data_IF_371202286735
#
_entry.id   IF_371202286735
#
_cell.length_a   1.000
_cell.length_b   1.000
_cell.length_c   1.000
_cell.angle_alpha   90.00
_cell.angle_beta   90.00
_cell.angle_gamma   90.00
#
_symmetry.space_group_name_H-M   'P 1'
#
loop_
_entity.id
_entity.type
_entity.pdbx_description
1 polymer ?
#
# COMPACT_ATOMS: atom_id res chain seq x y z
N UNK A 1 -51.87 44.84 -6.61
CA UNK A 1 -50.82 45.39 -6.96
C UNK A 1 -50.00 43.73 -5.94
N UNK A 2 -50.50 43.07 -4.92
CA UNK A 2 -50.23 42.77 -4.18
C UNK A 2 -49.48 41.09 -4.72
N UNK A 3 -50.46 40.42 -5.72
CA UNK A 3 -49.74 38.89 -6.36
C UNK A 3 -48.69 39.16 -7.03
N UNK A 4 -48.64 40.15 -7.75
CA UNK A 4 -47.18 40.48 -8.56
C UNK A 4 -45.91 40.49 -7.68
N UNK A 5 -46.04 41.57 -6.35
CA UNK A 5 -45.22 41.67 -5.80
C UNK A 5 -44.81 40.44 -5.15
N UNK A 6 -45.97 39.42 -4.39
CA UNK A 6 -45.21 38.28 -3.84
C UNK A 6 -44.90 37.45 -5.00
N UNK A 7 -45.29 37.09 -6.04
CA UNK A 7 -44.58 36.12 -7.33
C UNK A 7 -43.12 36.19 -7.10
N UNK A 8 -42.84 38.28 -7.62
CA UNK A 8 -41.76 38.53 -7.96
C UNK A 8 -40.83 38.05 -6.90
N UNK A 9 -41.42 38.46 -5.48
CA UNK A 9 -40.43 38.20 -3.93
C UNK A 9 -40.16 36.75 -4.36
N UNK A 10 -41.08 35.45 -4.22
CA UNK A 10 -40.73 34.19 -4.05
C UNK A 10 -39.49 33.88 -5.46
N UNK A 11 -39.98 34.38 -6.41
CA UNK A 11 -39.06 34.26 -7.73
C UNK A 11 -37.53 34.61 -7.30
N UNK A 12 -37.61 36.02 -6.73
CA UNK A 12 -35.92 36.34 -6.01
C UNK A 12 -35.32 35.59 -5.23
N UNK A 13 -35.73 35.35 -4.20
CA UNK A 13 -35.14 34.04 -2.68
C UNK A 13 -35.24 32.85 -3.41
N UNK A 14 -35.68 32.16 -4.55
CA UNK A 14 -35.55 31.09 -5.15
C UNK A 14 -34.19 31.05 -6.22
N UNK A 15 -33.94 32.56 -6.87
CA UNK A 15 -32.84 32.73 -7.66
C UNK A 15 -31.75 33.07 -7.05
N UNK A 16 -31.85 33.54 -5.66
CA UNK A 16 -30.49 33.19 -4.88
C UNK A 16 -30.14 32.14 -4.60
N UNK A 17 -31.10 31.27 -4.13
CA UNK A 17 -30.83 29.96 -3.69
C UNK A 17 -30.29 29.47 -4.65
N UNK A 18 -30.51 29.22 -5.97
CA UNK A 18 -30.15 28.76 -7.17
C UNK A 18 -28.82 28.77 -7.67
N UNK A 19 -28.41 30.33 -7.23
CA UNK A 19 -27.02 30.88 -6.78
C UNK A 19 -25.89 30.06 -6.06
N UNK A 20 -26.47 30.04 -4.62
CA UNK A 20 -25.68 29.74 -3.86
C UNK A 20 -25.52 28.08 -4.15
N UNK A 21 -26.59 27.41 -4.37
CA UNK A 21 -26.66 25.68 -4.74
C UNK A 21 -25.41 25.66 -6.03
N UNK A 22 -25.24 26.54 -6.45
CA UNK A 22 -24.14 26.47 -8.22
C UNK A 22 -22.77 27.42 -7.31
N UNK A 23 -23.03 28.08 -6.85
CA UNK A 23 -21.49 28.17 -5.83
C UNK A 23 -21.13 26.32 -5.02
N UNK A 24 -22.23 25.75 -4.36
CA UNK A 24 -21.54 24.66 -3.53
C UNK A 24 -21.49 23.81 -4.72
N UNK A 25 -21.98 23.44 -5.27
CA UNK A 25 -22.07 22.40 -6.51
C UNK A 25 -20.45 22.32 -7.24
N UNK A 26 -20.17 23.90 -7.44
CA UNK A 26 -18.61 24.01 -8.63
C UNK A 26 -17.83 23.78 -7.20
N UNK A 27 -18.00 24.02 -5.91
CA UNK A 27 -16.78 23.76 -5.19
C UNK A 27 -16.86 22.24 -4.36
N UNK A 28 -17.75 21.54 -4.61
CA UNK A 28 -17.68 20.25 -4.66
C UNK A 28 -16.77 19.58 -5.84
N UNK A 29 -17.09 20.09 -6.99
CA UNK A 29 -16.29 19.79 -8.43
C UNK A 29 -15.20 19.93 -8.58
N UNK A 30 -14.52 21.17 -7.91
CA UNK A 30 -12.95 21.24 -8.22
C UNK A 30 -12.81 20.31 -6.46
N UNK A 31 -13.43 20.15 -5.50
CA UNK A 31 -12.65 19.42 -4.61
C UNK A 31 -12.57 17.63 -5.31
N UNK A 32 -13.59 17.46 -6.17
CA UNK A 32 -13.18 16.02 -6.46
C UNK A 32 -12.14 16.23 -7.39
N UNK A 33 -11.94 16.97 -8.50
CA UNK A 33 -10.26 16.84 -9.48
C UNK A 33 -9.86 17.31 -8.62
N UNK A 34 -9.32 18.00 -7.54
CA UNK A 34 -8.28 17.79 -6.03
C UNK A 34 -7.94 16.50 -6.24
N UNK A 35 -9.13 15.30 -5.53
CA UNK A 35 -9.35 14.38 -4.76
C UNK A 35 -8.56 13.32 -6.17
N UNK A 36 -9.55 13.27 -7.56
CA UNK A 36 -9.13 12.49 -8.61
C UNK A 36 -7.31 12.17 -8.90
N UNK A 37 -6.74 14.07 -8.72
CA UNK A 37 -5.53 14.31 -8.87
C UNK A 37 -4.84 13.46 -8.22
N UNK A 38 -5.32 13.64 -6.81
CA UNK A 38 -4.39 13.48 -5.41
C UNK A 38 -4.14 11.53 -5.15
N UNK A 39 -5.10 10.84 -6.18
CA UNK A 39 -5.37 9.11 -6.12
C UNK A 39 -4.84 9.14 -7.22
N UNK A 40 -4.57 9.61 -8.63
CA UNK A 40 -3.92 9.68 -9.50
C UNK A 40 -1.84 9.42 -9.33
N UNK A 41 -1.76 10.70 -8.37
CA UNK A 41 0.10 10.80 -7.72
C UNK A 41 -0.14 9.73 -7.09
N UNK A 42 -0.83 9.14 -6.33
CA UNK A 42 -0.64 8.13 -5.19
C UNK A 42 -0.48 6.71 -6.38
N UNK A 43 -1.45 6.35 -6.96
CA UNK A 43 -1.27 5.51 -7.87
C UNK A 43 0.01 5.14 -8.88
N UNK A 44 0.32 6.60 -9.31
CA UNK A 44 1.38 6.68 -9.73
C UNK A 44 2.85 6.50 -9.08
N UNK A 45 2.49 6.93 -7.67
CA UNK A 45 3.87 6.38 -6.54
C UNK A 45 4.14 5.11 -6.25
N UNK A 46 2.88 4.40 -6.22
CA UNK A 46 2.59 2.84 -6.33
C UNK A 46 3.82 1.85 -7.29
N UNK A 47 3.24 2.68 -8.51
CA UNK A 47 4.55 2.22 -9.62
C UNK A 47 5.72 2.26 -10.03
N UNK A 48 6.58 2.73 -8.55
CA UNK A 48 7.46 3.20 -8.56
C UNK A 48 8.28 1.59 -8.45
N UNK A 49 9.39 1.27 -8.58
CA UNK A 49 10.09 -0.19 -7.95
C UNK A 49 10.03 -0.79 -6.97
N UNK A 50 9.93 0.05 -5.64
CA UNK A 50 10.36 -0.47 -4.55
C UNK A 50 8.75 -0.72 -3.68
N UNK A 51 8.11 0.58 -4.80
CA UNK A 51 6.42 0.25 -4.18
C UNK A 51 5.63 -0.67 -5.05
N UNK A 52 5.91 -1.49 -6.22
CA UNK A 52 5.52 -1.92 -7.30
C UNK A 52 4.63 -3.09 -6.62
N UNK A 53 3.40 -3.41 -6.80
CA UNK A 53 2.69 -4.83 -6.81
C UNK A 53 3.75 -5.34 -7.53
N UNK A 54 4.25 -6.83 -6.89
CA UNK A 54 4.94 -7.92 -7.29
C UNK A 54 6.25 -7.83 -7.62
N UNK A 55 7.07 -6.87 -6.88
CA UNK A 55 8.28 -6.69 -6.79
C UNK A 55 8.80 -8.13 -6.40
N UNK A 56 7.99 -8.87 -5.41
CA UNK A 56 8.46 -9.76 -5.30
C UNK A 56 7.23 -11.03 -5.72
N UNK A 57 7.71 -12.14 -6.81
CA UNK A 57 7.31 -13.34 -7.40
C UNK A 57 7.14 -14.27 -6.58
N UNK A 58 6.34 -14.44 -5.52
CA UNK A 58 6.14 -15.53 -4.72
C UNK A 58 4.86 -16.47 -5.12
N UNK A 59 4.87 -18.11 -4.67
CA UNK A 59 3.65 -18.60 -4.94
C UNK A 59 2.42 -17.84 -3.74
N UNK A 60 2.94 -17.36 -2.77
CA UNK A 60 1.72 -16.82 -1.82
C UNK A 60 2.35 -15.77 -1.21
N UNK A 61 1.81 -14.31 -1.22
CA UNK A 61 2.74 -13.60 -0.08
C UNK A 61 1.50 -12.42 0.36
N UNK A 62 1.47 -12.27 1.60
CA UNK A 62 -0.01 -12.17 2.15
C UNK A 62 0.72 -10.03 2.07
N UNK A 63 1.63 -9.98 1.71
CA UNK A 63 1.76 -8.33 1.79
C UNK A 63 1.64 -7.67 0.48
N UNK A 64 1.90 -8.76 -0.98
CA UNK A 64 1.93 -8.50 -2.14
C UNK A 64 0.21 -8.33 -2.15
N UNK A 65 -0.88 -9.56 -1.77
CA UNK A 65 -2.05 -9.58 -1.49
C UNK A 65 -2.47 -8.39 -1.54
N UNK A 66 -1.99 -7.75 -0.34
CA UNK A 66 -2.74 -6.45 0.09
C UNK A 66 -2.60 -5.17 -0.06
N UNK A 67 -0.67 -4.71 -0.93
CA UNK A 67 -0.45 -4.07 -1.73
C UNK A 67 -1.79 -4.01 -2.99
N UNK A 68 -2.28 -5.31 -3.94
CA UNK A 68 -2.70 -5.02 -5.14
C UNK A 68 -3.80 -4.61 -4.31
N UNK A 69 -4.66 -5.13 -3.35
CA UNK A 69 -6.29 -4.79 -2.58
C UNK A 69 -5.80 -3.23 -2.51
N UNK A 70 -5.37 -2.51 -1.49
CA UNK A 70 -5.32 -1.07 -1.70
C UNK A 70 -5.20 -0.37 -3.11
N UNK A 71 -4.43 -0.80 -3.80
CA UNK A 71 -3.87 -0.49 -5.68
C UNK A 71 -5.29 -0.51 -6.18
N UNK A 72 -6.09 -2.06 -6.49
CA UNK A 72 -7.23 -2.10 -6.73
C UNK A 72 -8.37 -1.45 -6.34
N UNK A 73 -8.09 -0.47 -5.27
CA UNK A 73 -9.23 0.47 -4.51
C UNK A 73 -9.10 1.47 -4.55
N UNK A 74 -8.05 2.09 -4.88
CA UNK A 74 -7.16 3.12 -5.39
C UNK A 74 -8.07 3.63 -6.59
N UNK A 75 -7.79 2.51 -7.28
CA UNK A 75 -8.35 2.74 -8.91
C UNK A 75 -9.70 2.54 -9.35
N UNK A 76 -10.18 2.12 -8.86
CA UNK A 76 -11.61 2.12 -8.75
C UNK A 76 -12.71 3.06 -7.71
N UNK A 77 -12.05 3.61 -6.73
CA UNK A 77 -12.79 4.72 -6.48
C UNK A 77 -12.20 5.97 -7.55
N UNK A 78 -10.93 6.08 -7.74
CA UNK A 78 -10.53 6.84 -8.95
C UNK A 78 -11.54 7.29 -10.52
N UNK A 79 -11.67 5.62 -10.68
CA UNK A 79 -12.82 6.18 -12.00
C UNK A 79 -14.27 6.38 -11.55
N UNK A 80 -14.83 5.91 -10.26
CA UNK A 80 -16.14 6.38 -9.92
C UNK A 80 -16.11 8.15 -9.43
N UNK A 81 -14.80 8.50 -8.77
CA UNK A 81 -15.31 10.11 -8.93
C UNK A 81 -15.21 10.60 -10.51
N UNK A 82 -14.03 9.92 -11.63
CA UNK A 82 -14.06 10.69 -12.79
C UNK A 82 -15.92 10.50 -13.79
N UNK A 83 -16.56 9.47 -12.83
CA UNK A 83 -17.85 9.55 -13.32
C UNK A 83 -18.97 10.42 -13.13
N UNK A 84 -18.38 10.95 -11.21
CA UNK A 84 -19.22 12.17 -10.96
C UNK A 84 -19.26 13.20 -11.29
N UNK A 85 -18.14 13.66 -12.22
CA UNK A 85 -18.11 14.91 -12.52
C UNK A 85 -18.58 15.25 -13.92
N UNK A 86 -19.34 14.56 -14.76
CA UNK A 86 -20.14 14.83 -16.20
C UNK A 86 -21.83 14.37 -15.66
N UNK A 87 -21.98 14.46 -14.30
CA UNK A 87 -23.23 14.36 -13.50
C UNK A 87 -23.19 15.65 -12.82
N UNK A 88 -22.40 15.96 -12.05
CA UNK A 88 -22.29 17.61 -11.74
C UNK A 88 -22.56 18.59 -12.34
N UNK A 89 -21.65 18.55 -13.46
CA UNK A 89 -21.61 19.66 -14.69
C UNK A 89 -23.22 19.30 -14.39
N UNK A 90 -23.78 18.47 -15.24
CA UNK A 90 -24.89 18.40 -15.84
C UNK A 90 -25.88 19.35 -14.60
N UNK A 91 -25.66 19.32 -13.23
CA UNK A 91 -26.93 19.33 -12.21
C UNK A 91 -26.54 20.76 -12.23
N UNK A 92 -25.24 21.43 -12.25
CA UNK A 92 -25.04 22.76 -12.33
C UNK A 92 -25.00 23.63 -13.58
N UNK A 93 -25.04 23.05 -14.84
CA UNK A 93 -25.93 23.67 -16.26
C UNK A 93 -27.18 23.84 -15.83
N UNK A 94 -28.44 22.67 -15.27
CA UNK A 94 -29.90 22.90 -14.97
C UNK A 94 -29.65 23.98 -14.12
N UNK A 95 -29.34 24.13 -13.23
CA UNK A 95 -29.18 25.04 -12.14
C UNK A 95 -29.45 26.61 -12.56
N UNK A 96 -27.77 26.67 -13.49
CA UNK A 96 -27.95 27.93 -13.75
C UNK A 96 -29.08 28.19 -15.85
N UNK A 97 -29.62 27.27 -16.18
CA UNK A 97 -30.23 27.28 -16.69
C UNK A 97 -31.81 27.61 -16.24
N UNK A 98 -31.65 27.30 -15.20
CA UNK A 98 -33.61 27.62 -14.36
C UNK A 98 -33.29 28.86 -13.75
N UNK A 99 -31.80 29.10 -13.60
CA UNK A 99 -32.14 30.51 -12.58
C UNK A 99 -32.54 31.72 -13.65
N UNK A 100 -31.75 31.42 -14.83
CA UNK A 100 -31.47 32.31 -16.20
C UNK A 100 -33.53 32.46 -16.51
N UNK A 101 -34.35 31.67 -16.39
CA UNK A 101 -35.61 31.58 -16.23
C UNK A 101 -36.32 32.57 -15.33
N UNK A 102 -35.68 31.90 -14.67
CA UNK A 102 -36.86 32.54 -13.34
C UNK A 102 -36.36 34.56 -12.92
N UNK A 103 -35.19 34.85 -13.62
CA UNK A 103 -34.53 36.29 -13.47
C UNK A 103 -34.86 36.83 -14.41
N UNK A 104 -35.19 36.39 -15.75
CA UNK A 104 -36.06 36.41 -17.01
C UNK A 104 -37.64 37.22 -16.46
N UNK A 105 -38.33 36.40 -15.86
CA UNK A 105 -39.81 36.32 -15.16
C UNK A 105 -39.54 37.59 -14.09
N UNK A 106 -38.65 37.61 -13.63
CA UNK A 106 -38.70 38.89 -12.34
C UNK A 106 -38.16 39.86 -12.96
N UNK A 107 -37.69 39.96 -14.03
CA UNK A 107 -37.25 41.27 -14.93
C UNK A 107 -38.72 41.75 -15.30
N UNK A 108 -39.33 40.85 -15.93
CA UNK A 108 -40.91 41.39 -16.48
C UNK A 108 -41.98 41.58 -15.37
N UNK A 109 -42.03 41.08 -13.82
CA UNK A 109 -42.50 41.32 -12.86
C UNK A 109 -41.95 42.80 -12.48
N UNK A 110 -40.65 43.06 -12.19
CA UNK A 110 -40.45 44.85 -11.90
C UNK A 110 -40.57 45.67 -12.60
N UNK A 111 -40.86 45.43 -13.53
CA UNK A 111 -40.89 46.27 -15.85
C UNK A 111 -43.03 46.47 -15.10
N UNK A 112 -43.30 45.33 -15.03
CA UNK A 112 -44.64 45.14 -14.88
C UNK A 112 -44.91 46.61 -13.36
N UNK A 113 -44.42 46.09 -12.70
CA UNK A 113 -44.86 46.75 -11.12
C UNK A 113 -44.66 48.53 -11.18
N UNK A 114 -43.07 48.82 -12.40
CA UNK A 114 -43.13 50.03 -12.16
C UNK A 114 -44.10 50.60 -13.22
N UNK A 115 -44.92 49.98 -14.18
CA UNK A 115 -45.63 51.04 -14.78
C UNK A 115 -46.65 50.69 -14.25
N UNK A 116 -47.23 50.03 -13.53
CA UNK A 116 -48.21 50.12 -11.73
C UNK A 116 -48.07 51.11 -11.47
N UNK A 117 -46.88 51.64 -10.84
CA UNK A 117 -46.76 52.16 -9.95
C UNK A 117 -47.02 53.81 -10.69
N UNK A 118 -46.22 54.26 -11.85
CA UNK A 118 -46.29 55.01 -12.57
C UNK A 118 -47.66 55.59 -13.01
N UNK A 119 -49.00 54.51 -13.42
CA UNK A 119 -49.81 54.54 -13.74
C UNK A 119 -50.69 55.03 -12.48
N UNK A 120 -50.74 54.49 -11.19
CA UNK A 120 -50.82 54.90 -10.01
C UNK A 120 -50.68 56.60 -9.63
N UNK A 121 -49.25 56.44 -9.80
CA UNK A 121 -48.56 58.43 -9.83
C UNK A 121 -49.18 58.90 -10.75
N UNK A 122 -50.00 60.57 -11.12
CA UNK A 122 -50.66 60.87 -11.94
C UNK A 122 -49.46 61.84 -12.65
N UNK A 123 -48.40 60.90 -13.25
CA UNK A 123 -47.17 61.11 -13.96
C UNK A 123 -47.75 60.85 -15.62
N UNK A 124 -48.59 60.79 -15.91
CA UNK A 124 -49.47 59.48 -17.44
C UNK A 124 -49.42 61.03 -18.32
N UNK A 125 -48.63 61.34 -19.11
CA UNK A 125 -48.56 62.30 -19.93
C UNK A 125 -49.16 61.23 -21.14
N UNK A 126 -50.12 61.67 -21.78
CA UNK A 126 -50.13 60.24 -23.10
C UNK A 126 -49.44 60.88 -23.88
N UNK A 127 -48.15 60.38 -24.10
CA UNK A 127 -47.39 60.07 -25.52
C UNK A 127 -48.28 59.31 -26.73
N UNK A 128 -48.41 60.54 -27.65
CA UNK A 128 -49.47 59.89 -28.77
C UNK A 128 -48.42 59.40 -29.57
N UNK A 129 -48.59 57.53 -29.73
CA UNK A 129 -48.24 56.97 -30.64
C UNK A 129 -48.13 56.90 -32.23
N UNK A 130 -47.32 58.05 -33.27
CA UNK A 130 -47.23 58.26 -34.72
C UNK A 130 -46.82 56.27 -34.57
N UNK A 131 -47.87 55.99 -35.24
CA UNK A 131 -47.61 55.48 -36.78
C UNK A 131 -46.57 53.88 -36.57
N UNK A 132 -47.24 52.87 -36.22
CA UNK A 132 -46.53 51.59 -36.24
C UNK A 132 -47.57 50.61 -36.44
N UNK A 133 -48.14 49.63 -36.86
CA UNK A 133 -48.77 48.10 -37.22
C UNK A 133 -48.47 47.83 -35.47
N UNK A 134 -49.62 47.62 -34.57
CA UNK A 134 -49.74 47.38 -32.96
C UNK A 134 -49.61 46.02 -33.66
N UNK A 135 -49.12 44.89 -33.88
CA UNK A 135 -49.50 43.38 -33.61
C UNK A 135 -50.07 43.39 -32.03
N UNK A 136 -51.59 43.11 -32.31
CA UNK A 136 -52.20 42.43 -30.95
C UNK A 136 -51.30 41.34 -30.27
N UNK A 137 -50.38 41.57 -29.30
CA UNK A 137 -50.23 41.18 -28.19
C UNK A 137 -51.19 40.26 -27.62
N UNK A 138 -51.87 39.40 -27.81
CA UNK A 138 -52.80 38.10 -26.78
C UNK A 138 -51.93 38.70 -25.61
N UNK A 139 -53.29 38.41 -24.56
CA UNK A 139 -52.67 38.96 -23.36
C UNK A 139 -53.35 37.33 -22.49
N UNK A 140 -51.97 37.07 -21.57
CA UNK A 140 -52.07 36.27 -21.15
C UNK A 140 -53.38 36.17 -19.90
N UNK A 141 -54.14 35.04 -19.74
CA UNK A 141 -55.25 34.84 -19.22
C UNK A 141 -54.12 34.70 -17.18
N UNK A 142 -55.34 35.20 -16.51
CA UNK A 142 -54.69 35.15 -15.15
C UNK A 142 -53.94 33.71 -14.95
N UNK A 143 -55.08 32.79 -14.82
CA UNK A 143 -54.76 31.12 -14.67
C UNK A 143 -53.13 30.90 -15.58
N UNK A 144 -53.18 31.21 -16.94
CA UNK A 144 -51.84 30.77 -17.38
C UNK A 144 -50.62 31.78 -16.95
N UNK A 145 -51.22 33.07 -16.36
CA UNK A 145 -49.82 33.64 -15.86
C UNK A 145 -49.08 32.81 -14.71
N UNK A 146 -50.41 32.49 -13.43
CA UNK A 146 -50.30 31.85 -12.13
C UNK A 146 -49.20 30.27 -13.00
N UNK A 147 -50.17 29.49 -13.36
CA UNK A 147 -49.25 28.55 -13.44
C UNK A 147 -47.85 28.52 -14.24
N UNK A 148 -47.50 29.79 -14.96
CA UNK A 148 -46.34 29.90 -15.10
C UNK A 148 -45.70 29.97 -13.93
N UNK A 149 -45.78 30.65 -12.82
CA UNK A 149 -44.69 31.41 -11.84
C UNK A 149 -45.02 29.93 -10.64
N UNK A 150 -45.95 29.25 -11.22
CA UNK A 150 -45.95 27.73 -10.60
C UNK A 150 -45.33 26.90 -10.79
N UNK A 151 -44.82 26.96 -12.35
CA UNK A 151 -44.25 26.00 -12.79
C UNK A 151 -42.76 26.33 -12.83
N UNK A 152 -42.22 27.66 -12.72
CA UNK A 152 -41.01 28.16 -12.51
C UNK A 152 -40.42 27.74 -10.63
N UNK A 153 -41.73 27.95 -10.04
CA UNK A 153 -41.38 27.65 -8.66
C UNK A 153 -41.24 26.18 -8.39
N UNK A 154 -41.96 25.01 -9.14
CA UNK A 154 -41.78 23.94 -8.53
C UNK A 154 -40.40 23.60 -9.48
N UNK A 155 -39.90 23.96 -11.05
CA UNK A 155 -38.79 23.61 -11.59
C UNK A 155 -37.41 23.73 -10.93
N UNK A 156 -36.99 25.12 -10.09
CA UNK A 156 -36.48 25.39 -9.77
C UNK A 156 -36.41 25.12 -7.80
N UNK A 157 -37.23 24.35 -7.54
CA UNK A 157 -36.93 23.79 -6.27
C UNK A 157 -36.72 22.29 -7.09
N UNK A 158 -37.02 21.68 -7.41
CA UNK A 158 -36.89 20.21 -8.34
C UNK A 158 -35.30 20.64 -8.25
N UNK A 159 -34.66 21.21 -9.20
CA UNK A 159 -33.35 21.30 -9.52
C UNK A 159 -32.69 21.46 -8.02
N UNK A 160 -32.62 22.33 -6.87
CA UNK A 160 -32.14 23.05 -5.80
C UNK A 160 -32.43 21.20 -5.22
N UNK A 161 -33.27 20.48 -4.90
CA UNK A 161 -33.25 19.33 -4.40
C UNK A 161 -32.45 18.11 -5.23
N UNK A 162 -31.90 18.41 -6.55
CA UNK A 162 -31.19 17.38 -7.04
C UNK A 162 -29.71 17.98 -6.83
N UNK A 163 -29.62 19.00 -6.99
CA UNK A 163 -28.09 19.57 -6.29
C UNK A 163 -27.63 19.43 -4.66
N UNK A 164 -28.97 19.87 -3.86
CA UNK A 164 -28.65 18.82 -2.21
C UNK A 164 -28.24 17.45 -2.35
N UNK A 165 -28.94 16.82 -3.53
CA UNK A 165 -28.61 15.15 -2.97
C UNK A 165 -27.28 14.96 -3.74
N UNK A 166 -26.95 15.37 -4.78
CA UNK A 166 -25.72 15.23 -5.66
C UNK A 166 -24.52 15.50 -4.54
N UNK A 167 -24.74 17.10 -3.55
CA UNK A 167 -23.49 17.49 -2.84
C UNK A 167 -23.45 16.62 -2.08
N UNK A 168 -24.34 15.72 -1.31
CA UNK A 168 -24.69 14.80 -0.18
C UNK A 168 -23.85 13.26 -0.69
N UNK A 169 -24.00 12.87 -1.79
CA UNK A 169 -23.40 11.88 -2.57
C UNK A 169 -21.90 11.64 -2.77
N UNK A 170 -21.83 13.43 -3.12
CA UNK A 170 -20.18 13.41 -3.20
C UNK A 170 -19.49 13.68 -2.03
N UNK A 171 -19.94 14.17 -0.76
CA UNK A 171 -19.66 14.45 0.38
C UNK A 171 -19.19 12.96 0.83
N UNK A 172 -20.41 12.21 0.86
CA UNK A 172 -20.47 10.30 1.29
C UNK A 172 -19.35 10.01 0.74
N UNK A 173 -19.27 9.71 -0.51
CA UNK A 173 -17.93 9.26 -1.51
C UNK A 173 -16.69 9.28 -0.95
N UNK A 174 -16.20 10.95 -0.80
CA UNK A 174 -15.40 11.55 -0.37
C UNK A 174 -15.09 10.82 0.94
N UNK A 175 -16.24 10.69 2.14
CA UNK A 175 -15.77 10.83 3.38
C UNK A 175 -15.13 9.02 3.69
N UNK A 176 -16.23 8.15 3.07
CA UNK A 176 -15.81 6.95 2.35
C UNK A 176 -14.11 6.04 1.95
N UNK A 177 -14.00 7.01 0.99
CA UNK A 177 -12.92 7.11 0.69
C UNK A 177 -11.97 7.02 1.96
N UNK A 178 -11.73 8.48 2.45
CA UNK A 178 -10.95 8.59 3.14
C UNK A 178 -10.74 7.80 4.45
N UNK A 179 -11.89 6.66 5.01
CA UNK A 179 -11.90 5.51 5.82
C UNK A 179 -11.30 4.58 5.57
N UNK A 180 -11.42 4.37 4.06
CA UNK A 180 -11.27 3.11 3.51
C UNK A 180 -9.95 2.73 3.13
N UNK A 181 -9.45 3.53 2.66
CA UNK A 181 -8.30 4.20 2.21
C UNK A 181 -6.92 4.02 3.52
N UNK A 182 -7.47 4.69 4.39
CA UNK A 182 -6.94 4.12 5.91
C UNK A 182 -6.66 2.91 6.15
N UNK A 183 -7.74 2.39 5.73
CA UNK A 183 -8.08 0.82 6.33
C UNK A 183 -6.99 -0.14 5.55
N UNK A 184 -7.12 0.17 3.99
CA UNK A 184 -6.26 -0.18 2.96
C UNK A 184 -4.93 0.28 3.50
N UNK A 185 -4.84 1.26 3.36
CA UNK A 185 -2.84 1.60 4.31
C UNK A 185 -2.64 0.92 5.46
N UNK A 186 -3.32 0.62 6.75
CA UNK A 186 -3.18 0.29 7.70
C UNK A 186 -3.14 -1.68 7.51
N UNK A 187 -3.60 -2.17 6.85
CA UNK A 187 -3.41 -3.25 6.60
C UNK A 187 -2.39 -4.11 5.82
N UNK A 188 -1.80 -3.08 4.88
CA UNK A 188 -0.38 -3.22 4.25
C UNK A 188 0.64 -2.89 5.07
N UNK A 189 0.37 -1.61 6.25
CA UNK A 189 1.33 -1.69 7.16
C UNK A 189 1.83 -2.66 7.94
N UNK A 190 0.34 -3.01 8.55
CA UNK A 190 0.81 -4.29 9.25
C UNK A 190 1.25 -5.50 9.46
N UNK A 191 0.83 -6.18 7.25
CA UNK A 191 0.94 -7.03 6.73
C UNK A 191 2.80 -6.86 6.69
N UNK A 192 2.87 -5.31 6.05
CA UNK A 192 4.71 -5.40 6.44
C UNK A 192 5.61 -5.50 7.61
N UNK A 193 4.99 -4.93 8.31
CA UNK A 193 5.60 -4.90 9.62
C UNK A 193 5.87 -6.76 10.21
N UNK A 194 4.72 -7.33 10.54
CA UNK A 194 4.69 -8.51 10.54
C UNK A 194 5.80 -9.47 10.09
N UNK A 195 6.00 -8.99 8.65
CA UNK A 195 7.26 -9.71 7.24
C UNK A 195 8.71 -9.81 8.06
N UNK A 196 8.22 -8.74 8.22
CA UNK A 196 9.65 -8.00 8.49
C UNK A 196 10.13 -8.15 9.64
N UNK A 197 9.24 -8.32 10.67
CA UNK A 197 9.61 -8.76 12.02
C UNK A 197 9.95 -10.19 12.01
N UNK A 198 9.11 -11.56 11.13
CA UNK A 198 9.10 -12.56 11.33
C UNK A 198 10.71 -12.60 10.31
N UNK A 199 11.06 -11.91 9.38
CA UNK A 199 12.53 -12.44 8.88
C UNK A 199 13.23 -12.01 9.67
N UNK A 200 13.56 -10.78 9.61
CA UNK A 200 14.61 -10.58 10.86
C UNK A 200 15.04 -11.64 12.11
N UNK A 201 13.62 -12.48 12.77
CA UNK A 201 14.09 -13.54 13.44
C UNK A 201 14.80 -14.28 12.90
N UNK A 202 13.65 -15.00 11.55
CA UNK A 202 14.22 -16.04 10.80
C UNK A 202 15.83 -16.00 10.38
N UNK A 203 15.99 -14.61 10.28
CA UNK A 203 17.87 -14.43 9.30
C UNK A 203 18.24 -14.83 11.29
N UNK A 204 17.89 -14.43 12.20
CA UNK A 204 19.00 -14.61 13.36
C UNK A 204 19.05 -15.98 13.91
N UNK A 205 18.40 -16.75 13.60
CA UNK A 205 17.98 -17.92 13.98
C UNK A 205 19.10 -19.31 12.92
N UNK A 206 18.75 -18.43 11.76
CA UNK A 206 19.51 -19.58 10.35
C UNK A 206 20.77 -18.81 10.47
N UNK A 207 21.22 -17.61 10.94
CA UNK A 207 22.99 -17.54 11.19
C UNK A 207 23.39 -17.86 12.56
N UNK A 208 22.49 -18.23 13.44
CA UNK A 208 22.75 -19.19 14.47
C UNK A 208 23.15 -20.35 14.55
N UNK A 209 22.42 -20.74 13.51
CA UNK A 209 22.10 -22.25 12.69
C UNK A 209 23.98 -22.48 12.23
N UNK A 210 24.14 -21.66 11.11
CA UNK A 210 24.98 -21.79 10.58
C UNK A 210 26.51 -21.67 10.96
N UNK A 211 26.58 -20.44 12.65
CA UNK A 211 27.09 -20.33 13.22
C UNK A 211 27.72 -22.20 13.84
N UNK A 212 26.43 -22.77 14.72
CA UNK A 212 26.90 -24.32 14.98
C UNK A 212 27.03 -25.16 13.54
N UNK A 213 26.75 -25.29 13.01
CA UNK A 213 27.04 -25.97 11.66
C UNK A 213 28.45 -25.91 11.30
N UNK A 214 28.77 -24.26 11.57
CA UNK A 214 30.78 -24.25 11.43
C UNK A 214 31.19 -24.56 12.70
N UNK A 215 31.02 -24.50 13.81
CA UNK A 215 31.53 -25.47 14.76
C UNK A 215 31.69 -26.87 14.75
N UNK A 216 30.41 -27.33 14.28
CA UNK A 216 30.43 -28.99 14.24
C UNK A 216 31.32 -29.25 13.10
N UNK A 217 31.67 -28.64 11.90
CA UNK A 217 32.47 -28.75 10.62
C UNK A 217 33.92 -28.55 11.03
N UNK A 218 34.44 -27.80 12.21
CA UNK A 218 35.50 -28.04 13.01
C UNK A 218 36.04 -28.84 14.26
N UNK A 219 34.96 -29.65 14.48
CA UNK A 219 35.11 -30.55 15.67
C UNK A 219 35.13 -31.56 14.21
N UNK A 220 34.41 -32.12 13.32
CA UNK A 220 34.68 -32.61 13.18
C UNK A 220 35.86 -32.86 11.65
N UNK A 221 36.83 -31.45 11.58
CA UNK A 221 37.99 -31.89 11.31
C UNK A 221 39.36 -32.07 12.20
N UNK A 222 39.23 -31.57 13.34
CA UNK A 222 39.93 -32.16 14.47
C UNK A 222 40.07 -33.47 14.95
N UNK A 223 38.68 -34.41 14.40
CA UNK A 223 38.64 -35.57 14.85
C UNK A 223 38.93 -36.24 13.62
N UNK A 224 39.01 -35.93 12.63
CA UNK A 224 40.02 -35.91 11.16
C UNK A 224 41.18 -36.27 11.43
N UNK A 225 42.38 -35.15 12.02
CA UNK A 225 43.54 -35.13 11.83
C UNK A 225 43.74 -35.94 12.90
N UNK A 226 43.27 -36.56 14.14
CA UNK A 226 43.30 -37.22 15.25
C UNK A 226 42.78 -38.63 14.71
N UNK A 227 42.05 -39.00 13.86
CA UNK A 227 42.04 -40.20 13.34
C UNK A 227 42.96 -40.82 12.54
N UNK A 228 43.22 -39.72 11.27
CA UNK A 228 44.73 -39.79 10.08
C UNK A 228 46.03 -39.80 10.78
N UNK A 229 46.40 -39.20 12.21
CA UNK A 229 47.45 -39.58 13.03
C UNK A 229 47.09 -41.22 13.59
N UNK A 230 46.16 -41.30 14.41
CA UNK A 230 45.93 -42.64 14.81
C UNK A 230 46.11 -43.96 13.62
N UNK A 231 45.78 -43.42 12.39
CA UNK A 231 45.96 -44.68 11.78
C UNK A 231 47.69 -44.69 10.81
N UNK A 232 48.25 -43.48 11.36
CA UNK A 232 49.71 -43.37 10.71
C UNK A 232 50.34 -44.32 11.81
N UNK A 233 50.24 -44.18 13.05
CA UNK A 233 51.00 -44.62 14.47
C UNK A 233 50.50 -45.71 14.25
N UNK A 234 49.50 -46.57 14.34
CA UNK A 234 48.75 -47.89 14.06
C UNK A 234 49.87 -48.96 12.56
N UNK A 235 49.89 -47.92 11.47
CA UNK A 235 50.61 -48.28 10.37
C UNK A 235 52.16 -48.72 10.84
N UNK A 236 53.02 -47.67 11.02
CA UNK A 236 54.14 -48.39 12.14
C UNK A 236 53.94 -49.32 12.99
N UNK A 237 53.27 -49.19 13.72
CA UNK A 237 53.23 -50.78 14.64
C UNK A 237 53.30 -51.97 13.78
N UNK A 238 52.33 -52.14 12.92
CA UNK A 238 52.08 -52.83 11.60
C UNK A 238 53.85 -53.19 10.76
N UNK A 239 54.33 -51.59 10.19
CA UNK A 239 55.55 -52.46 9.54
C UNK A 239 56.63 -52.98 11.25
N UNK A 240 56.50 -52.57 12.14
CA UNK A 240 57.51 -53.58 13.17
C UNK A 240 57.14 -54.84 13.88
N UNK A 241 56.24 -54.86 13.42
CA UNK A 241 55.01 -56.58 13.53
C UNK A 241 55.69 -57.31 12.54
N UNK A 242 55.47 -56.80 11.28
CA UNK A 242 55.87 -57.61 10.21
C UNK A 242 57.31 -57.89 10.06
N UNK A 243 58.26 -56.64 10.21
CA UNK A 243 59.79 -56.66 10.55
C UNK A 243 60.14 -58.03 10.86
N UNK A 244 59.43 -58.33 12.32
CA UNK A 244 60.21 -59.17 13.20
C UNK A 244 59.39 -60.57 12.97
N UNK A 245 58.31 -60.39 12.30
CA UNK A 245 57.92 -61.65 11.56
C UNK A 245 58.86 -62.32 10.52
N UNK A 246 58.84 -61.12 9.81
CA UNK A 246 60.56 -61.50 8.75
C UNK A 246 61.60 -61.99 9.28
N UNK A 247 62.09 -61.31 10.31
CA UNK A 247 63.41 -61.43 10.69
C UNK A 247 63.35 -63.10 11.07
N UNK A 248 61.99 -63.47 11.78
CA UNK A 248 61.74 -64.94 12.23
C UNK A 248 61.76 -65.69 11.27
N UNK A 249 61.10 -65.37 10.03
CA UNK A 249 61.36 -66.49 8.69
C UNK A 249 62.62 -66.69 8.23
N UNK A 250 63.69 -65.63 8.67
CA UNK A 250 64.93 -66.12 8.09
C UNK A 250 65.95 -67.09 8.90
N UNK A 251 65.00 -67.94 10.12
CA UNK A 251 65.72 -68.61 10.50
C UNK A 251 66.75 -70.10 9.78
N UNK A 252 67.64 -70.57 9.77
CA UNK A 252 67.69 -71.80 9.70
C UNK A 252 66.98 -73.05 9.30
N UNK A 253 67.13 -73.54 8.38
CA UNK A 253 66.03 -74.69 8.07
C UNK A 253 66.60 -75.93 9.24
N UNK A 254 65.49 -75.98 9.84
CA UNK A 254 65.27 -76.93 11.20
C UNK A 254 64.97 -76.00 12.56
N UNK A 255 65.13 -74.70 12.60
CA UNK A 255 65.52 -74.11 13.18
C UNK A 255 63.43 -73.32 13.53
N UNK A 256 63.05 -72.99 12.31
CA UNK A 256 62.12 -72.35 11.95
C UNK A 256 61.10 -72.91 12.75
N UNK A 257 60.11 -72.40 13.93
CA UNK A 257 59.09 -72.65 14.77
C UNK A 257 58.20 -71.71 14.66
N UNK A 258 57.09 -72.31 15.21
CA UNK A 258 55.63 -71.80 15.12
C UNK A 258 55.39 -71.71 16.35
N UNK A 259 56.62 -71.38 17.67
CA UNK A 259 55.96 -70.79 18.95
C UNK A 259 55.56 -69.72 19.03
N UNK A 260 54.87 -69.82 20.45
CA UNK A 260 54.08 -68.94 20.78
C UNK A 260 53.88 -67.29 20.76
N UNK A 261 55.47 -66.96 20.68
CA UNK A 261 56.08 -65.66 19.89
C UNK A 261 55.00 -65.38 18.88
N UNK A 262 55.58 -66.65 17.85
CA UNK A 262 54.84 -66.22 16.32
C UNK A 262 53.61 -65.89 16.19
N UNK A 263 52.82 -66.92 16.88
CA UNK A 263 51.25 -66.98 17.11
C UNK A 263 51.17 -65.73 17.93
N UNK A 264 51.64 -65.21 18.54
CA UNK A 264 51.02 -63.84 19.42
C UNK A 264 51.62 -62.40 18.02
N UNK A 265 52.94 -62.82 17.24
CA UNK A 265 52.92 -61.31 16.74
C UNK A 265 52.13 -61.33 15.47
N UNK A 266 51.61 -62.49 14.94
CA UNK A 266 50.55 -62.68 14.33
C UNK A 266 49.33 -62.49 14.15
N UNK A 267 48.84 -63.28 15.39
CA UNK A 267 47.24 -62.44 15.95
C UNK A 267 47.69 -60.62 16.09
N UNK A 268 48.67 -60.14 16.74
CA UNK A 268 48.91 -58.67 16.85
C UNK A 268 48.63 -58.21 15.25
N UNK A 269 49.41 -58.85 14.33
CA UNK A 269 49.27 -57.92 13.17
C UNK A 269 48.08 -58.26 12.47
N UNK A 270 47.03 -59.37 12.61
CA UNK A 270 45.69 -59.35 12.25
C UNK A 270 44.64 -57.94 13.36
N UNK A 271 45.11 -57.77 14.19
CA UNK A 271 44.52 -56.73 15.38
C UNK A 271 44.66 -55.41 14.50
N UNK A 272 45.88 -55.27 14.41
CA UNK A 272 46.75 -54.01 14.23
C UNK A 272 45.68 -53.71 12.67
N UNK A 273 45.88 -54.71 11.64
CA UNK A 273 45.07 -54.71 10.01
C UNK A 273 43.75 -54.13 10.30
N UNK A 274 42.82 -55.21 11.29
CA UNK A 274 41.53 -54.62 11.50
C UNK A 274 41.08 -53.80 11.91
N UNK A 275 42.45 -53.04 12.75
CA UNK A 275 42.04 -51.51 13.31
C UNK A 275 42.33 -50.63 12.38
N UNK A 276 43.32 -50.46 11.15
CA UNK A 276 43.38 -49.69 10.33
C UNK A 276 42.53 -49.74 9.38
N UNK A 277 41.81 -50.81 8.93
CA UNK A 277 40.50 -50.94 8.36
C UNK A 277 39.52 -50.07 9.10
N UNK A 278 39.22 -50.05 10.12
CA UNK A 278 38.02 -49.42 11.05
C UNK A 278 38.60 -48.05 11.10
N UNK A 279 40.00 -47.86 11.14
CA UNK A 279 40.19 -45.82 10.87
C UNK A 279 39.84 -45.74 9.66
N UNK A 280 40.29 -45.87 8.42
CA UNK A 280 39.99 -45.56 7.29
C UNK A 280 38.67 -45.65 6.85
N UNK A 281 37.75 -46.53 7.67
CA UNK A 281 35.91 -46.29 7.47
C UNK A 281 35.46 -45.27 8.04
N UNK A 282 36.14 -44.62 9.83
CA UNK A 282 35.98 -43.62 9.78
C UNK A 282 36.45 -42.30 9.34
N UNK A 283 37.62 -42.24 8.68
CA UNK A 283 37.80 -41.17 7.99
C UNK A 283 36.88 -40.76 6.86
N UNK A 284 36.93 -41.76 6.18
CA UNK A 284 35.58 -41.72 4.71
C UNK A 284 34.45 -41.10 5.57
N UNK A 285 33.91 -41.57 6.69
CA UNK A 285 32.44 -41.78 7.23
C UNK A 285 32.53 -39.69 8.20
N UNK A 286 33.62 -39.04 8.43
CA UNK A 286 33.59 -38.17 8.69
C UNK A 286 33.73 -37.23 7.71
N UNK A 287 35.21 -37.08 6.65
CA UNK A 287 35.07 -36.77 5.40
C UNK A 287 33.36 -36.61 4.58
N UNK A 288 32.76 -37.78 4.93
CA UNK A 288 31.47 -37.42 4.50
C UNK A 288 30.32 -36.89 4.83
N UNK A 289 30.72 -36.65 6.35
CA UNK A 289 29.86 -35.47 7.18
C UNK A 289 30.24 -34.24 6.83
N UNK A 290 31.61 -34.33 7.12
CA UNK A 290 31.92 -33.01 6.65
C UNK A 290 31.47 -32.30 5.14
N UNK A 291 31.39 -32.76 4.35
CA UNK A 291 30.60 -32.20 2.57
C UNK A 291 29.60 -32.18 2.97
N UNK A 292 28.41 -32.80 3.61
CA UNK A 292 27.23 -32.58 3.99
C UNK A 292 26.76 -31.47 4.61
N UNK A 293 27.89 -30.99 5.73
CA UNK A 293 27.52 -29.82 6.72
C UNK A 293 28.47 -28.91 5.64
N UNK A 294 29.13 -28.93 5.00
CA UNK A 294 29.27 -27.53 3.66
C UNK A 294 28.36 -27.31 3.01
N UNK A 295 27.64 -28.40 2.33
CA UNK A 295 26.43 -28.28 1.65
C UNK A 295 25.46 -27.24 2.38
N UNK A 296 25.29 -27.77 3.52
CA UNK A 296 24.14 -27.28 4.66
C UNK A 296 24.65 -25.79 5.00
N UNK A 297 25.67 -25.58 5.20
CA UNK A 297 26.30 -24.24 5.48
C UNK A 297 25.98 -23.24 4.19
N UNK A 298 26.01 -23.83 2.77
CA UNK A 298 26.09 -23.10 1.16
C UNK A 298 24.76 -22.36 1.56
N UNK A 299 23.37 -23.40 2.01
CA UNK A 299 22.48 -23.58 1.86
C UNK A 299 21.80 -22.70 2.50
N UNK A 300 22.24 -22.62 3.63
CA UNK A 300 21.71 -21.68 4.87
C UNK A 300 22.60 -19.90 4.60
N UNK A 301 23.56 -19.99 3.54
CA UNK A 301 24.43 -18.64 2.97
C UNK A 301 22.97 -18.38 1.98
N UNK A 302 22.82 -18.87 1.19
CA UNK A 302 22.04 -18.53 -0.01
C UNK A 302 20.24 -18.42 0.62
N UNK A 303 19.95 -18.53 1.30
CA UNK A 303 18.56 -17.97 2.43
C UNK A 303 18.41 -16.83 3.40
N UNK A 304 19.80 -16.74 3.88
CA UNK A 304 20.52 -15.83 4.13
C UNK A 304 20.17 -14.39 3.24
N UNK A 305 20.92 -14.51 2.19
CA UNK A 305 21.15 -13.31 1.09
C UNK A 305 19.31 -13.31 0.53
N UNK A 306 18.70 -14.24 0.59
CA UNK A 306 17.23 -14.00 0.29
C UNK A 306 16.55 -13.60 0.99
N UNK A 307 16.53 -13.75 2.00
CA UNK A 307 15.86 -13.07 3.74
C UNK A 307 16.34 -11.49 3.69
N UNK A 308 17.42 -11.41 3.50
CA UNK A 308 18.31 -9.96 3.56
C UNK A 308 17.52 -8.95 2.42
N UNK A 309 17.56 -9.63 1.61
CA UNK A 309 16.28 -8.79 0.05
C UNK A 309 15.23 -8.52 0.96
N UNK A 310 14.33 -9.60 1.01
CA UNK A 310 13.25 -9.22 1.19
C UNK A 310 13.37 -8.08 2.83
N UNK A 311 14.01 -8.27 3.23
CA UNK A 311 13.84 -7.30 4.59
C UNK A 311 14.33 -5.77 4.27
N UNK A 312 15.18 -5.47 3.51
CA UNK A 312 15.34 -4.26 2.49
C UNK A 312 14.15 -3.56 2.01
N UNK A 313 13.92 -4.75 0.82
CA UNK A 313 12.54 -4.02 0.21
C UNK A 313 11.44 -4.39 1.17
N UNK A 314 11.55 -4.48 2.52
CA UNK A 314 10.17 -4.34 3.41
C UNK A 314 10.56 -3.14 3.89
N UNK A 315 11.55 -2.44 4.28
CA UNK A 315 12.10 -1.58 4.73
C UNK A 315 12.15 -0.42 4.09
N UNK A 316 12.58 -0.40 2.97
CA UNK A 316 12.42 0.55 1.64
C UNK A 316 11.16 1.26 1.55
N UNK A 317 9.84 0.29 1.55
CA UNK A 317 8.41 0.09 1.40
C UNK A 317 7.93 0.77 2.37
N UNK A 318 8.50 0.31 3.75
CA UNK A 318 7.96 1.22 4.71
C UNK A 318 8.61 2.76 5.00
N UNK A 319 9.47 2.96 4.95
CA UNK A 319 10.07 4.36 4.51
C UNK A 319 9.30 5.00 3.90
N UNK A 320 9.13 4.48 2.49
CA UNK A 320 8.40 5.14 1.51
C UNK A 320 7.23 5.53 1.99
N UNK A 321 6.55 4.69 2.54
CA UNK A 321 5.15 5.02 3.09
C UNK A 321 5.12 6.03 4.33
N UNK A 322 6.11 6.16 5.09
CA UNK A 322 6.05 6.91 6.09
C UNK A 322 6.33 8.27 5.11
N UNK A 323 6.52 8.76 4.15
CA UNK A 323 7.40 10.16 3.53
C UNK A 323 8.75 10.06 4.14
N UNK A 324 9.58 9.28 4.59
CA UNK A 324 11.06 10.04 5.56
C UNK A 324 11.98 9.35 3.86
N UNK A 325 12.63 10.17 3.26
CA UNK A 325 13.33 10.22 2.58
C UNK A 325 14.75 9.07 3.08
N UNK A 326 14.96 8.15 2.23
CA UNK A 326 16.21 7.07 2.73
C UNK A 326 17.45 8.09 2.88
N UNK A 327 18.03 7.84 3.60
CA UNK A 327 19.26 8.57 4.64
C UNK A 327 19.96 7.10 3.89
N UNK A 328 20.81 7.62 2.82
CA UNK A 328 21.97 6.64 2.19
C UNK A 328 22.75 6.10 2.94
N UNK A 329 22.59 4.78 3.82
CA UNK A 329 23.80 4.34 5.06
C UNK A 329 24.72 4.00 4.29
N UNK A 330 26.05 4.74 4.75
CA UNK A 330 27.77 4.26 4.18
C UNK A 330 27.76 3.21 4.65
N UNK A 331 28.40 1.95 3.52
CA UNK A 331 28.94 0.65 4.36
C UNK A 331 29.24 1.06 5.32
N UNK A 332 29.68 0.44 6.03
CA UNK A 332 30.25 -0.49 7.11
C UNK A 332 30.18 -0.30 8.93
N UNK A 333 30.44 -1.07 9.73
CA UNK A 333 30.52 -0.52 11.14
C UNK A 333 29.62 -0.59 12.39
N UNK A 334 29.37 -1.72 12.84
CA UNK A 334 28.85 -2.18 13.98
C UNK A 334 29.55 -1.42 15.03
N UNK A 335 28.85 -0.97 16.16
CA UNK A 335 28.56 -1.02 17.32
C UNK A 335 27.79 0.10 18.32
N UNK A 336 26.90 -0.32 19.34
CA UNK A 336 26.21 0.09 19.99
C UNK A 336 26.16 1.33 20.64
N UNK A 337 24.71 2.25 20.64
CA UNK A 337 24.74 3.56 21.68
C UNK A 337 23.66 4.31 21.43
N UNK A 338 22.75 4.20 22.03
CA UNK A 338 21.59 5.44 22.12
C UNK A 338 20.58 5.88 21.16
N UNK A 339 19.44 5.88 21.67
CA UNK A 339 18.43 7.19 22.02
C UNK A 339 18.03 7.22 20.51
N UNK A 340 17.22 6.69 20.18
CA UNK A 340 15.92 6.78 19.38
C UNK A 340 14.96 7.54 19.98
N UNK A 341 14.90 9.46 19.75
CA UNK A 341 13.99 10.08 19.95
C UNK A 341 12.57 9.71 19.09
N UNK A 342 11.74 9.04 19.17
CA UNK A 342 10.54 9.09 18.78
C UNK A 342 10.25 10.68 18.09
N UNK A 343 10.31 11.37 16.81
CA UNK A 343 9.33 11.92 16.28
C UNK A 343 8.05 11.50 15.83
N UNK A 344 7.25 11.16 16.98
CA UNK A 344 5.26 11.23 17.20
C UNK A 344 5.13 12.37 16.24
N UNK A 345 4.74 12.47 14.88
CA UNK A 345 4.00 13.57 14.20
C UNK A 345 2.59 12.91 13.77
N UNK A 346 1.76 12.49 14.39
CA UNK A 346 0.73 11.82 13.81
C UNK A 346 -0.18 12.62 12.70
N UNK A 347 -0.55 12.07 11.64
CA UNK A 347 -0.93 12.45 10.48
C UNK A 347 -2.17 13.78 10.85
N UNK A 348 -1.69 15.42 10.56
CA UNK A 348 -2.94 16.05 11.10
C UNK A 348 -4.02 15.78 10.52
N UNK A 349 -5.28 16.03 11.40
CA UNK A 349 -6.25 16.00 10.46
C UNK A 349 -6.62 16.74 10.49
N UNK A 350 -7.96 16.80 9.20
CA UNK A 350 -8.29 17.40 8.30
C UNK A 350 -9.15 18.55 9.33
N UNK A 351 -8.66 19.89 9.63
CA UNK A 351 -9.76 21.05 10.29
C UNK A 351 -10.35 20.78 9.87
N UNK A 352 -11.99 20.73 9.80
CA UNK A 352 -13.71 20.36 9.66
C UNK A 352 -13.59 22.14 10.27
N UNK A 353 -13.57 23.26 9.04
CA UNK A 353 -14.02 24.43 9.91
C UNK A 353 -14.93 24.59 10.52
N UNK A 354 -15.25 25.50 11.35
CA UNK A 354 -16.77 25.17 12.70
C UNK A 354 -18.00 25.79 11.76
N UNK A 355 -18.79 24.73 11.95
CA UNK A 355 -19.91 24.83 11.36
C UNK A 355 -20.89 26.03 11.91
N UNK A 356 -20.62 26.60 12.57
CA UNK A 356 -21.36 27.72 13.42
C UNK A 356 -21.79 29.13 12.95
N UNK A 357 -21.55 29.52 11.72
CA UNK A 357 -21.46 30.50 10.60
C UNK A 357 -22.14 30.46 9.04
N UNK A 358 -23.75 30.16 9.39
CA UNK A 358 -24.41 29.67 7.96
C UNK A 358 -25.68 29.72 8.80
N UNK A 359 -26.54 31.21 8.07
CA UNK A 359 -27.74 31.44 8.59
C UNK A 359 -29.26 31.16 7.50
N UNK A 360 -29.21 29.29 8.14
CA UNK A 360 -30.10 28.72 7.54
C UNK A 360 -30.90 28.05 8.52
N UNK A 361 -30.55 28.61 10.11
CA UNK A 361 -31.86 27.95 11.02
C UNK A 361 -32.86 28.77 11.26
N UNK A 362 -33.97 28.49 10.93
CA UNK A 362 -35.50 29.56 10.92
C UNK A 362 -35.83 30.86 10.03
#
# INVERSE_FOLDING_TARGET
MSDIASWRWVLLDLSKRLDEAVGALNHEHNALRVVIKRIHDEIQGHSQEASKPGALSPLSDCVEEAILQEYNFLREQKKKFENMIPDIEKRIEALKKTKKRIEADVLNKQQTLSIDEACGSNSCTPKRAENGKKMKRKASTLMRWNNRCEGLKRSGLRVLTNAIITRQQVRGARVYLSIAAQGYAARVDSALRRRLHANKIKLQDLNWQREEAIRDHNTLEEELINTEQNLLGNMDQERVVEARLADRSLRPPGELTKDEVNRQLREELARLRSFSKHLRMNIDRTTSLQHNLTDSITRMDCYAEDLIRVIRLDEERIHFRLGEELQSVPSANILPGTGFTHSDSPLTVIQEEVEDDYPFDN
#
